data_IF_751494115196
#
_entry.id   IF_751494115196
#
_cell.length_a   1.000
_cell.length_b   1.000
_cell.length_c   1.000
_cell.angle_alpha   90.00
_cell.angle_beta   90.00
_cell.angle_gamma   90.00
#
_symmetry.space_group_name_H-M   'P 1'
#
loop_
_entity.id
_entity.type
_entity.pdbx_description
1 polymer ?
#
# COMPACT_ATOMS: atom_id res chain seq x y z
N UNK A 1 -4.19 -13.12 -47.73
CA UNK A 1 -5.98 -13.02 -46.73
C UNK A 1 -5.42 -12.23 -45.27
N UNK A 2 -5.23 -11.17 -45.10
CA UNK A 2 -4.60 -10.55 -44.26
C UNK A 2 -6.08 -10.55 -42.95
N UNK A 3 -6.01 -11.58 -41.88
CA UNK A 3 -6.46 -11.74 -40.92
C UNK A 3 -6.73 -10.23 -39.45
N UNK A 4 -8.05 -10.04 -39.61
CA UNK A 4 -8.03 -8.69 -39.17
C UNK A 4 -8.61 -9.14 -37.81
N UNK A 5 -7.60 -9.00 -36.94
CA UNK A 5 -7.88 -9.45 -35.34
C UNK A 5 -9.20 -8.48 -35.11
N UNK A 6 -10.46 -9.08 -34.27
CA UNK A 6 -11.46 -8.45 -33.91
C UNK A 6 -10.72 -7.91 -32.67
N UNK A 7 -10.35 -6.54 -32.20
CA UNK A 7 -10.14 -6.36 -30.99
C UNK A 7 -11.48 -6.23 -30.05
N UNK A 8 -12.19 -7.10 -29.84
CA UNK A 8 -13.35 -6.68 -28.89
C UNK A 8 -12.96 -6.68 -27.29
N UNK A 9 -12.72 -5.45 -27.06
CA UNK A 9 -12.35 -4.77 -25.65
C UNK A 9 -13.87 -5.20 -24.95
N UNK A 10 -13.06 -6.35 -23.72
CA UNK A 10 -14.04 -6.99 -22.54
C UNK A 10 -14.47 -5.29 -21.77
N UNK A 11 -15.75 -5.04 -22.10
CA UNK A 11 -16.18 -4.16 -21.31
C UNK A 11 -16.06 -4.54 -19.54
N UNK A 12 -15.28 -4.02 -19.16
CA UNK A 12 -14.99 -4.35 -17.55
C UNK A 12 -13.83 -4.61 -16.91
N UNK A 13 -12.81 -5.05 -18.07
CA UNK A 13 -11.64 -5.32 -17.86
C UNK A 13 -10.46 -3.92 -18.17
N UNK A 14 -10.54 -3.40 -17.09
CA UNK A 14 -9.42 -2.05 -17.49
C UNK A 14 -8.89 -1.28 -16.13
N UNK A 15 -7.87 -0.53 -15.52
CA UNK A 15 -7.75 0.32 -14.33
C UNK A 15 -8.66 0.85 -14.22
N UNK A 16 -9.48 1.33 -15.09
CA UNK A 16 -10.43 2.26 -14.42
C UNK A 16 -12.03 1.59 -14.29
N UNK A 17 -11.95 0.63 -13.94
CA UNK A 17 -13.06 -0.44 -13.78
C UNK A 17 -13.05 -0.31 -12.22
N UNK A 18 -14.03 0.48 -11.46
CA UNK A 18 -14.47 0.00 -10.32
C UNK A 18 -15.05 -1.35 -9.96
N UNK A 19 -14.12 -1.59 -8.97
CA UNK A 19 -15.23 -3.55 -8.48
C UNK A 19 -16.54 -3.51 -7.83
N UNK A 20 -17.07 -4.58 -8.28
CA UNK A 20 -18.36 -4.51 -7.84
C UNK A 20 -18.13 -4.67 -6.49
N UNK A 21 -19.07 -3.77 -5.58
CA UNK A 21 -19.17 -4.35 -3.95
C UNK A 21 -19.91 -4.72 -3.38
N UNK A 22 -20.57 -5.60 -2.52
CA UNK A 22 -21.00 -6.65 -2.04
C UNK A 22 -21.14 -5.64 -0.25
N UNK A 23 -22.69 -4.82 -0.45
CA UNK A 23 -22.70 -4.24 1.30
C UNK A 23 -23.43 -5.11 1.80
N UNK A 24 -23.06 -4.65 3.25
CA UNK A 24 -23.80 -5.03 4.55
C UNK A 24 -24.91 -4.72 4.62
N UNK A 25 -25.71 -5.30 5.08
CA UNK A 25 -27.41 -5.25 5.56
C UNK A 25 -27.52 -3.86 6.31
N UNK A 26 -26.48 -3.85 7.00
CA UNK A 26 -26.36 -2.43 7.92
C UNK A 26 -25.66 -1.27 7.20
N UNK A 27 -25.11 -1.51 6.19
CA UNK A 27 -24.59 -0.64 5.16
C UNK A 27 -25.80 -0.11 4.26
N UNK A 28 -26.42 -0.66 4.00
CA UNK A 28 -27.57 -0.74 3.19
C UNK A 28 -28.76 0.34 3.63
N UNK A 29 -28.94 -0.03 4.57
CA UNK A 29 -29.75 0.59 5.91
C UNK A 29 -29.44 1.91 6.11
N UNK A 30 -27.91 2.32 6.38
CA UNK A 30 -26.84 3.29 6.28
C UNK A 30 -26.68 4.55 5.03
N UNK A 31 -26.77 3.64 3.91
CA UNK A 31 -27.45 4.44 2.98
C UNK A 31 -28.70 5.21 2.54
N UNK A 32 -29.69 3.66 2.67
CA UNK A 32 -30.95 4.62 2.45
C UNK A 32 -31.46 5.95 3.57
N UNK A 33 -30.81 6.10 4.73
CA UNK A 33 -31.10 6.90 5.46
C UNK A 33 -30.66 8.00 5.10
N UNK A 34 -29.40 8.30 4.39
CA UNK A 34 -28.56 9.24 4.34
C UNK A 34 -28.85 10.01 2.96
N UNK A 35 -29.87 8.66 2.42
CA UNK A 35 -30.33 9.15 1.19
C UNK A 35 -31.56 10.10 1.36
N UNK A 36 -32.56 9.13 2.11
CA UNK A 36 -33.82 10.06 2.60
C UNK A 36 -33.32 11.62 3.48
N UNK A 37 -31.82 11.92 3.65
CA UNK A 37 -31.73 13.05 4.34
C UNK A 37 -30.84 13.81 3.26
N UNK A 38 -30.77 13.39 2.60
CA UNK A 38 -30.37 13.76 0.99
C UNK A 38 -31.53 14.52 0.04
N UNK A 39 -31.02 15.65 -0.18
CA UNK A 39 -32.43 16.40 -1.44
C UNK A 39 -32.38 16.20 -2.36
N UNK A 40 -32.28 14.91 -2.72
CA UNK A 40 -32.75 14.72 -3.74
C UNK A 40 -33.88 14.40 -4.41
N UNK A 41 -34.16 13.95 -5.66
CA UNK A 41 -35.30 13.53 -6.55
C UNK A 41 -35.45 12.35 -6.33
N UNK A 42 -36.40 11.65 -6.30
CA UNK A 42 -37.38 10.41 -6.77
C UNK A 42 -36.80 9.74 -7.35
N UNK A 43 -36.68 9.85 -8.28
CA UNK A 43 -36.45 9.39 -9.71
C UNK A 43 -33.96 9.25 -9.30
N UNK A 44 -34.05 10.18 -9.21
CA UNK A 44 -31.93 9.85 -8.56
C UNK A 44 -32.10 9.13 -7.63
N UNK A 45 -33.18 9.05 -6.42
CA UNK A 45 -32.64 8.24 -5.03
C UNK A 45 -33.29 6.68 -5.89
N UNK A 46 -33.98 6.67 -6.62
CA UNK A 46 -34.26 5.21 -7.53
C UNK A 46 -33.05 4.89 -8.11
N UNK A 47 -32.82 5.73 -8.98
CA UNK A 47 -31.18 5.20 -9.80
C UNK A 47 -30.18 4.56 -8.65
N UNK A 48 -29.86 5.57 -7.48
CA UNK A 48 -29.00 5.26 -6.71
C UNK A 48 -28.89 4.21 -5.77
N UNK A 49 -30.13 3.63 -5.46
CA UNK A 49 -30.39 2.25 -5.18
C UNK A 49 -30.52 1.26 -5.67
N UNK A 50 -30.57 1.54 -6.80
CA UNK A 50 -30.49 0.24 -7.89
C UNK A 50 -28.93 -0.19 -7.92
N UNK A 51 -27.88 1.11 -7.97
CA UNK A 51 -26.45 0.92 -8.07
C UNK A 51 -26.23 -0.03 -6.99
N UNK A 52 -26.75 0.39 -5.80
CA UNK A 52 -26.26 0.11 -4.41
C UNK A 52 -26.74 -1.59 -4.51
N UNK A 53 -27.58 -2.10 -4.91
CA UNK A 53 -28.21 -3.20 -4.91
C UNK A 53 -26.90 -3.81 -5.92
N UNK A 54 -27.56 -3.44 -6.96
CA UNK A 54 -25.99 -4.48 -7.84
C UNK A 54 -24.83 -4.04 -7.55
N UNK A 55 -24.43 -3.51 -6.66
CA UNK A 55 -23.11 -3.57 -5.99
C UNK A 55 -22.03 -2.81 -7.12
N UNK A 56 -22.98 -2.00 -8.06
CA UNK A 56 -22.40 -1.06 -9.49
C UNK A 56 -21.75 0.33 -8.23
N UNK A 57 -20.94 0.85 -9.11
CA UNK A 57 -20.50 2.12 -8.91
C UNK A 57 -21.37 3.17 -8.70
N UNK A 58 -21.43 4.18 -7.51
CA UNK A 58 -22.11 5.12 -7.89
C UNK A 58 -22.42 6.07 -9.02
N UNK A 59 -23.27 6.55 -9.43
CA UNK A 59 -23.34 7.74 -10.15
C UNK A 59 -22.09 8.57 -10.46
N UNK A 60 -21.62 9.49 -11.41
CA UNK A 60 -20.71 10.55 -11.31
C UNK A 60 -21.79 11.32 -10.64
N UNK A 61 -21.87 12.54 -9.61
CA UNK A 61 -22.42 13.50 -9.32
C UNK A 61 -22.06 14.42 -10.44
N UNK A 62 -23.57 15.65 -10.63
CA UNK A 62 -23.48 15.75 -11.71
C UNK A 62 -22.54 17.34 -11.92
N UNK A 63 -21.60 17.05 -12.54
CA UNK A 63 -20.50 18.48 -12.91
C UNK A 63 -21.24 19.58 -12.98
N UNK A 64 -21.12 20.26 -11.87
CA UNK A 64 -21.65 21.64 -11.29
C UNK A 64 -21.58 21.79 -10.45
N UNK A 65 -21.85 21.18 -9.58
CA UNK A 65 -20.78 21.33 -7.80
C UNK A 65 -20.07 20.93 -7.55
N UNK A 66 -18.70 21.96 -7.64
CA UNK A 66 -17.66 22.25 -7.19
C UNK A 66 -18.08 21.70 -5.39
N UNK A 67 -18.58 20.67 -4.82
CA UNK A 67 -18.38 19.74 -3.50
C UNK A 67 -17.07 20.99 -3.13
N UNK A 68 -17.01 21.80 -2.73
CA UNK A 68 -16.13 22.80 -1.75
C UNK A 68 -16.00 21.49 -0.63
N UNK A 69 -14.41 20.58 -0.72
CA UNK A 69 -14.44 19.67 0.65
C UNK A 69 -14.49 20.94 1.39
N UNK A 70 -15.05 20.89 2.96
CA UNK A 70 -15.52 21.61 3.90
C UNK A 70 -14.23 21.85 4.42
N UNK A 71 -12.72 21.31 4.05
CA UNK A 71 -11.93 22.19 4.56
C UNK A 71 -11.54 23.08 4.29
N UNK A 72 -11.87 24.11 5.16
CA UNK A 72 -12.29 26.05 4.77
C UNK A 72 -10.70 25.96 4.37
N UNK A 73 -10.54 26.54 2.82
CA UNK A 73 -9.22 26.97 2.52
C UNK A 73 -9.25 28.64 3.41
N UNK A 74 -8.36 28.30 4.17
CA UNK A 74 -7.82 29.52 5.00
C UNK A 74 -8.32 30.74 4.35
N UNK A 75 -9.08 31.90 4.95
CA UNK A 75 -9.14 32.93 3.96
C UNK A 75 -7.62 33.47 3.92
N UNK A 76 -7.33 33.91 3.24
CA UNK A 76 -6.69 35.17 3.01
C UNK A 76 -5.07 35.14 2.38
N UNK A 77 -4.57 33.96 1.54
CA UNK A 77 -3.21 33.85 0.86
C UNK A 77 -3.59 33.19 -0.31
N UNK A 78 -3.69 33.75 -1.22
CA UNK A 78 -3.43 33.26 -2.43
C UNK A 78 -1.95 32.79 -2.56
N UNK A 79 -1.76 31.90 -2.54
CA UNK A 79 -0.26 31.08 -2.60
C UNK A 79 0.32 31.68 -4.16
N UNK A 80 1.18 32.25 -4.02
CA UNK A 80 1.65 33.05 -5.58
C UNK A 80 2.44 31.88 -5.74
N UNK A 81 1.71 30.91 -6.90
CA UNK A 81 2.93 29.94 -7.59
C UNK A 81 3.78 30.80 -7.90
N UNK A 82 4.79 30.12 -7.70
CA UNK A 82 6.31 30.93 -8.54
C UNK A 82 5.91 30.32 -9.61
N UNK A 83 5.86 32.03 -10.99
CA UNK A 83 5.44 32.01 -12.01
C UNK A 83 6.62 30.99 -12.96
N UNK A 84 8.00 31.57 -12.43
CA UNK A 84 9.24 30.82 -13.13
C UNK A 84 9.70 30.20 -12.65
N UNK A 85 10.14 29.36 -12.46
CA UNK A 85 11.46 28.61 -12.32
C UNK A 85 12.77 29.16 -13.66
N UNK A 86 13.39 30.19 -12.50
CA UNK A 86 14.23 31.12 -14.09
C UNK A 86 15.03 29.76 -13.97
N UNK A 87 15.82 29.52 -15.24
CA UNK A 87 16.73 29.16 -15.10
C UNK A 87 17.95 29.73 -15.03
N UNK A 88 18.79 29.33 -13.15
CA UNK A 88 19.93 29.90 -13.01
C UNK A 88 20.98 30.08 -14.00
N UNK A 89 21.51 31.37 -14.72
CA UNK A 89 22.78 31.42 -14.98
C UNK A 89 23.81 30.51 -15.00
N UNK A 90 24.78 30.16 -15.56
CA UNK A 90 26.12 29.47 -15.07
C UNK A 90 26.43 30.26 -14.06
N UNK A 91 26.71 31.47 -13.88
CA UNK A 91 27.35 32.50 -13.16
C UNK A 91 26.48 31.85 -11.51
N UNK A 92 25.65 31.96 -11.62
CA UNK A 92 25.02 31.92 -10.40
C UNK A 92 24.72 30.49 -9.85
N UNK A 93 25.12 29.56 -10.86
CA UNK A 93 24.54 28.42 -10.01
C UNK A 93 26.07 27.98 -9.36
N UNK A 94 27.87 28.62 -9.80
CA UNK A 94 28.58 28.23 -8.81
C UNK A 94 28.69 29.30 -8.09
N UNK A 95 28.07 30.27 -8.36
CA UNK A 95 28.33 31.02 -6.61
C UNK A 95 27.38 30.72 -5.55
N UNK A 96 26.70 30.02 -5.92
CA UNK A 96 25.45 29.58 -4.64
C UNK A 96 26.14 28.09 -4.27
N UNK A 97 27.90 27.63 -4.43
CA UNK A 97 28.00 26.83 -3.98
C UNK A 97 27.72 26.01 -4.35
N UNK A 98 27.05 25.57 -5.06
CA UNK A 98 26.37 24.21 -5.80
C UNK A 98 27.44 23.15 -6.26
N UNK A 99 28.61 23.30 -6.50
CA UNK A 99 29.39 22.73 -7.00
C UNK A 99 29.97 22.12 -5.77
N UNK A 100 30.09 22.59 -4.66
CA UNK A 100 31.09 22.59 -3.05
C UNK A 100 30.26 21.10 -2.82
N UNK A 101 30.85 20.32 -2.46
CA UNK A 101 30.72 18.94 -1.95
C UNK A 101 31.57 18.74 -0.51
N UNK A 102 30.99 18.26 0.56
CA UNK A 102 30.67 18.29 1.57
C UNK A 102 31.94 16.92 2.32
N UNK A 103 32.76 16.83 2.66
CA UNK A 103 33.83 16.03 2.90
C UNK A 103 33.12 14.60 3.43
N UNK A 104 33.19 13.94 2.77
CA UNK A 104 32.23 12.43 3.55
C UNK A 104 32.83 12.22 4.96
N UNK A 105 32.24 11.99 5.55
CA UNK A 105 32.12 11.78 6.74
C UNK A 105 31.53 10.29 6.94
N UNK A 106 32.34 9.09 7.39
CA UNK A 106 32.06 7.78 7.11
C UNK A 106 30.79 7.74 9.11
N UNK A 107 29.89 7.10 8.78
CA UNK A 107 29.11 6.78 9.89
C UNK A 107 29.15 6.49 11.13
N UNK A 108 30.43 5.31 10.68
CA UNK A 108 31.20 4.12 11.30
C UNK A 108 32.06 4.50 11.17
N UNK A 109 33.26 4.47 12.33
CA UNK A 109 34.65 4.83 11.76
C UNK A 109 34.72 2.96 11.93
N UNK A 110 35.73 2.60 9.96
CA UNK A 110 36.38 1.61 9.84
C UNK A 110 37.00 1.06 11.16
N UNK A 111 36.78 0.13 11.53
CA UNK A 111 36.82 -0.30 12.57
C UNK A 111 38.24 -0.56 12.48
N UNK A 112 39.55 -0.27 13.13
CA UNK A 112 40.18 -1.35 13.47
C UNK A 112 40.15 -1.78 14.91
N UNK A 113 40.74 -2.79 15.17
CA UNK A 113 39.96 -4.04 16.60
C UNK A 113 39.17 -4.63 16.59
N UNK A 114 39.32 -6.10 15.88
CA UNK A 114 38.57 -7.22 15.88
C UNK A 114 38.99 -7.89 17.38
N UNK A 115 38.32 -7.52 18.08
CA UNK A 115 38.87 -8.65 19.31
C UNK A 115 37.58 -8.30 20.66
N UNK A 116 36.05 -8.81 20.16
CA UNK A 116 35.35 -9.45 21.81
C UNK A 116 33.93 -9.81 21.01
N UNK A 117 33.89 -10.35 20.03
CA UNK A 117 32.74 -11.30 20.42
C UNK A 117 33.00 -13.03 19.80
N UNK A 118 33.88 -13.63 20.33
CA UNK A 118 33.66 -15.12 20.51
C UNK A 118 33.87 -15.96 21.93
N UNK A 119 32.92 -14.78 23.04
CA UNK A 119 32.26 -15.87 24.26
C UNK A 119 30.88 -16.38 24.08
N UNK A 120 30.38 -17.11 24.47
CA UNK A 120 29.16 -17.58 24.37
C UNK A 120 28.10 -18.03 23.17
N UNK A 121 28.96 -19.09 22.64
CA UNK A 121 28.05 -19.88 21.73
C UNK A 121 28.48 -21.40 21.85
N UNK A 122 29.63 -21.62 22.78
CA UNK A 122 29.91 -23.07 23.01
C UNK A 122 28.90 -24.17 24.06
N UNK A 123 28.08 -23.30 24.59
CA UNK A 123 27.76 -24.17 25.97
C UNK A 123 26.26 -25.21 25.20
N UNK A 124 25.89 -25.05 24.51
CA UNK A 124 23.94 -25.47 24.26
C UNK A 124 24.05 -26.83 23.61
N UNK A 125 24.90 -26.76 22.58
CA UNK A 125 25.14 -28.06 21.92
C UNK A 125 25.47 -29.43 22.59
N UNK A 126 26.20 -29.95 24.09
CA UNK A 126 26.58 -30.66 24.59
C UNK A 126 25.74 -31.74 25.96
N UNK A 127 24.54 -30.80 25.76
CA UNK A 127 22.98 -31.33 26.71
C UNK A 127 22.20 -32.23 25.74
N UNK A 128 22.08 -31.98 24.77
CA UNK A 128 21.10 -32.76 23.80
C UNK A 128 21.60 -33.76 22.81
N UNK A 129 22.82 -34.18 22.84
CA UNK A 129 23.80 -35.38 22.01
C UNK A 129 23.45 -36.65 22.99
N UNK A 130 23.61 -36.62 24.21
CA UNK A 130 23.81 -37.41 25.88
C UNK A 130 22.62 -38.41 25.33
N UNK A 131 21.38 -37.75 25.79
CA UNK A 131 20.11 -38.27 25.75
C UNK A 131 19.79 -38.97 24.47
N UNK A 132 19.70 -38.71 23.46
CA UNK A 132 19.48 -39.39 21.91
C UNK A 132 19.93 -40.69 22.11
N UNK A 133 21.33 -41.02 22.54
CA UNK A 133 22.15 -42.33 22.05
C UNK A 133 21.62 -43.78 23.53
N UNK A 134 21.10 -43.37 24.48
CA UNK A 134 20.41 -44.12 25.69
C UNK A 134 19.73 -44.43 25.37
N UNK A 135 18.73 -44.10 24.46
CA UNK A 135 17.11 -44.18 24.34
C UNK A 135 17.43 -45.53 23.19
N UNK A 136 18.32 -45.60 22.35
CA UNK A 136 18.62 -46.38 21.24
C UNK A 136 18.74 -47.74 21.54
N UNK A 137 20.13 -47.82 22.45
CA UNK A 137 20.89 -49.06 22.73
C UNK A 137 19.68 -50.00 23.94
N UNK A 138 18.44 -49.96 24.33
CA UNK A 138 17.12 -50.81 24.96
C UNK A 138 16.35 -51.40 24.31
N UNK A 139 16.44 -51.76 23.57
CA UNK A 139 15.57 -52.31 22.30
C UNK A 139 15.42 -53.94 22.61
N UNK A 140 14.89 -54.83 23.24
CA UNK A 140 15.29 -56.03 23.21
C UNK A 140 14.79 -57.40 22.23
N UNK A 141 15.75 -58.08 22.09
CA UNK A 141 15.92 -58.92 20.84
C UNK A 141 15.13 -60.03 21.04
N UNK A 142 14.49 -59.89 20.02
CA UNK A 142 12.96 -60.71 19.46
C UNK A 142 13.73 -62.22 19.24
N UNK A 143 13.21 -63.22 19.78
CA UNK A 143 13.79 -64.62 19.58
C UNK A 143 12.83 -65.45 18.31
N UNK A 144 13.05 -65.86 17.41
CA UNK A 144 12.58 -66.71 16.27
C UNK A 144 11.85 -67.68 17.08
N UNK A 145 10.18 -67.49 17.09
CA UNK A 145 9.90 -69.17 17.13
C UNK A 145 9.50 -70.16 15.93
N UNK A 146 10.32 -71.24 16.33
CA UNK A 146 9.93 -72.65 16.01
C UNK A 146 9.43 -73.12 14.42
#
# INVERSE_FOLDING_TARGET
MTSTTDTRIVKGEGILHAHKVQYSKETHQLLKVLLQESKLSFLQQQQIQNFVHKGDSLPPLPSGRSIKSGVRASTGAALKRPIYHNKRTKGAIICSGAYERDPFVPIHPRGTNFTHVYVYHKSIFYVNLGLFISTLLKLPILKPHR
#
